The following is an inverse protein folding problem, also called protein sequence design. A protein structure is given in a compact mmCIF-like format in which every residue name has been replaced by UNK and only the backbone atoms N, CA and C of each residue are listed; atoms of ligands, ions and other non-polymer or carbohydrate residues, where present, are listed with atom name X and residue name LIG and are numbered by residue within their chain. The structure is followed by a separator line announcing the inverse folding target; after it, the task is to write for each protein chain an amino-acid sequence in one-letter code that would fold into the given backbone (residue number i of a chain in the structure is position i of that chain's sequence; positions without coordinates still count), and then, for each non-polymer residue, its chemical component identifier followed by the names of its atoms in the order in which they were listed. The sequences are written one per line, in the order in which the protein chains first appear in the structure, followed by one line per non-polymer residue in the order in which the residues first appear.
data_IF_768617144394
#
_entry.id   IF_768617144394
#
_cell.length_a   1.000
_cell.length_b   1.000
_cell.length_c   1.000
_cell.angle_alpha   90.00
_cell.angle_beta   90.00
_cell.angle_gamma   90.00
#
_symmetry.space_group_name_H-M   'P 1'
#
loop_
_entity.id
_entity.type
_entity.pdbx_description
1 polymer ?
#
# COMPACT_ATOMS: atom_id res chain seq x y z
N UNK A 1 34.04 71.80 -65.28
CA UNK A 1 33.08 70.76 -65.59
C UNK A 1 34.59 69.49 -64.95
N UNK A 2 34.16 68.88 -63.86
CA UNK A 2 34.92 68.18 -63.06
C UNK A 2 34.79 67.89 -61.73
N UNK A 3 33.91 67.64 -60.73
CA UNK A 3 33.54 67.42 -59.87
C UNK A 3 32.24 66.16 -59.11
N UNK A 4 32.03 65.40 -60.22
CA UNK A 4 30.82 64.46 -60.13
C UNK A 4 31.10 63.03 -60.06
N UNK A 5 32.74 62.63 -59.96
CA UNK A 5 33.39 60.84 -60.34
C UNK A 5 33.55 60.43 -58.75
N UNK A 6 34.01 61.56 -58.17
CA UNK A 6 34.79 61.23 -56.80
C UNK A 6 33.12 60.42 -55.72
N UNK A 7 32.03 60.94 -55.52
CA UNK A 7 31.23 61.07 -54.51
C UNK A 7 30.25 59.38 -55.08
N UNK A 8 30.66 58.96 -56.32
CA UNK A 8 30.29 57.67 -57.01
C UNK A 8 31.22 56.43 -56.06
N UNK A 9 32.62 56.29 -55.51
CA UNK A 9 33.28 55.70 -55.73
C UNK A 9 33.06 55.48 -53.84
N UNK A 10 32.86 56.53 -53.25
CA UNK A 10 32.84 56.54 -51.75
C UNK A 10 31.38 55.92 -50.96
N UNK A 11 30.31 55.48 -52.23
CA UNK A 11 29.01 55.08 -51.98
C UNK A 11 29.21 53.41 -51.81
N UNK A 12 30.11 52.95 -52.74
CA UNK A 12 30.77 51.66 -53.40
C UNK A 12 31.02 50.75 -52.03
N UNK A 13 32.38 51.61 -51.09
CA UNK A 13 33.01 50.86 -50.22
C UNK A 13 32.34 51.04 -48.94
N UNK A 14 31.19 51.72 -48.48
CA UNK A 14 30.46 51.36 -47.58
C UNK A 14 28.86 51.16 -47.44
N UNK A 15 28.84 50.42 -49.05
CA UNK A 15 27.98 49.06 -49.21
C UNK A 15 28.32 48.15 -49.28
N UNK A 16 29.55 47.78 -49.44
CA UNK A 16 30.54 46.11 -49.64
C UNK A 16 30.37 45.98 -47.87
N UNK A 17 30.66 47.48 -46.85
CA UNK A 17 31.53 47.04 -45.53
C UNK A 17 30.14 46.74 -44.85
N UNK A 18 28.93 47.77 -44.81
CA UNK A 18 27.32 46.83 -44.31
C UNK A 18 26.82 45.53 -44.90
N UNK A 19 27.06 45.07 -46.33
CA UNK A 19 26.72 43.98 -46.25
C UNK A 19 27.52 42.93 -45.58
N UNK A 20 29.18 43.15 -45.45
CA UNK A 20 30.38 41.99 -44.96
C UNK A 20 29.69 42.08 -42.99
N UNK A 21 28.91 43.38 -42.51
CA UNK A 21 28.69 43.75 -41.10
C UNK A 21 27.53 42.39 -41.13
N UNK A 22 26.45 42.42 -42.10
CA UNK A 22 25.28 41.79 -41.69
C UNK A 22 25.41 40.35 -42.18
N UNK A 23 26.30 39.81 -42.92
CA UNK A 23 26.47 38.68 -43.17
C UNK A 23 27.24 38.02 -42.03
N UNK A 24 28.46 38.45 -41.40
CA UNK A 24 29.20 38.51 -40.06
C UNK A 24 27.96 38.13 -38.99
N UNK A 25 26.73 38.83 -38.82
CA UNK A 25 26.06 39.06 -37.91
C UNK A 25 25.03 38.01 -37.85
N UNK A 26 24.62 37.73 -39.18
CA UNK A 26 23.60 36.03 -39.88
C UNK A 26 24.49 35.36 -39.14
N UNK A 27 25.62 35.07 -39.77
CA UNK A 27 26.72 33.78 -39.07
C UNK A 27 26.86 33.74 -37.88
N UNK A 28 26.76 34.74 -37.05
CA UNK A 28 27.30 34.52 -35.54
C UNK A 28 25.50 34.59 -34.98
N UNK A 29 24.45 35.07 -35.24
CA UNK A 29 23.15 34.22 -34.78
C UNK A 29 22.71 32.71 -34.88
N UNK A 30 23.52 32.80 -36.37
CA UNK A 30 23.13 31.17 -36.61
C UNK A 30 24.67 29.85 -35.56
N UNK A 31 25.50 30.63 -35.47
CA UNK A 31 26.42 29.69 -34.70
C UNK A 31 26.15 29.74 -33.16
N UNK A 32 25.25 31.02 -32.39
CA UNK A 32 25.23 30.97 -31.27
C UNK A 32 23.64 30.19 -31.51
N UNK A 33 22.71 30.11 -31.93
CA UNK A 33 21.61 29.52 -32.28
C UNK A 33 21.85 28.02 -32.49
N UNK A 34 23.02 27.62 -32.80
CA UNK A 34 23.53 26.18 -32.87
C UNK A 34 24.20 25.58 -31.81
N UNK A 35 24.89 26.32 -31.19
CA UNK A 35 25.82 26.08 -30.04
C UNK A 35 24.65 26.14 -29.14
N UNK A 36 23.37 26.65 -29.00
CA UNK A 36 22.20 26.60 -28.02
C UNK A 36 21.66 25.56 -27.84
N UNK A 37 21.25 24.99 -29.15
CA UNK A 37 20.45 23.87 -29.42
C UNK A 37 21.24 22.79 -29.04
N UNK A 38 22.46 22.88 -29.59
CA UNK A 38 23.73 21.70 -28.64
C UNK A 38 23.71 21.15 -27.58
N UNK A 39 23.65 22.72 -26.42
CA UNK A 39 24.04 22.99 -25.19
C UNK A 39 22.84 22.17 -24.40
N UNK A 40 21.44 22.69 -24.71
CA UNK A 40 20.26 22.40 -24.36
C UNK A 40 19.93 20.67 -24.89
N UNK A 41 20.44 20.00 -25.52
CA UNK A 41 20.25 18.53 -25.94
C UNK A 41 21.05 17.90 -25.65
N UNK A 42 22.51 18.49 -25.12
CA UNK A 42 23.60 17.84 -24.11
C UNK A 42 22.69 17.47 -23.09
N UNK A 43 22.43 18.95 -22.06
CA UNK A 43 22.02 19.17 -21.23
C UNK A 43 21.07 18.28 -20.90
N UNK A 44 19.61 18.04 -21.67
CA UNK A 44 18.70 17.74 -21.74
C UNK A 44 19.07 15.76 -21.56
N UNK A 45 19.92 15.42 -22.20
CA UNK A 45 20.63 13.85 -22.77
C UNK A 45 20.89 13.62 -21.28
N UNK A 46 21.99 14.28 -20.44
CA UNK A 46 22.58 14.33 -19.02
C UNK A 46 21.60 14.08 -18.30
N UNK A 47 20.73 14.94 -18.17
CA UNK A 47 19.47 14.77 -17.58
C UNK A 47 18.56 13.88 -17.09
N UNK A 48 18.13 12.89 -18.84
CA UNK A 48 18.08 11.65 -18.70
C UNK A 48 18.72 10.72 -18.09
N UNK A 49 19.85 10.37 -18.56
CA UNK A 49 21.06 9.57 -17.96
C UNK A 49 21.02 9.98 -16.82
N UNK A 50 21.50 10.65 -15.97
CA UNK A 50 20.99 11.04 -14.26
C UNK A 50 19.73 10.01 -13.81
N UNK A 51 18.26 10.86 -14.47
CA UNK A 51 17.40 10.13 -13.77
C UNK A 51 17.37 8.62 -14.18
N UNK A 52 17.96 7.56 -15.46
CA UNK A 52 17.63 6.58 -15.34
C UNK A 52 18.74 5.78 -14.27
N UNK A 53 20.15 6.05 -13.88
CA UNK A 53 21.03 5.97 -13.17
C UNK A 53 20.15 5.72 -11.81
N UNK A 54 19.39 7.15 -11.13
CA UNK A 54 18.89 7.35 -9.96
C UNK A 54 17.81 6.08 -9.90
N UNK A 55 16.77 6.19 -11.36
CA UNK A 55 16.03 4.97 -11.19
C UNK A 55 16.31 3.71 -11.33
N UNK A 56 17.43 3.26 -11.04
CA UNK A 56 18.01 1.94 -11.45
C UNK A 56 18.66 1.84 -9.92
N UNK A 57 18.76 2.84 -8.84
CA UNK A 57 19.55 2.80 -8.11
C UNK A 57 18.04 2.91 -6.77
N UNK A 58 17.39 3.22 -7.22
CA UNK A 58 15.90 3.43 -6.20
C UNK A 58 15.29 2.03 -6.71
N UNK A 59 15.12 1.74 -7.84
CA UNK A 59 14.46 -0.03 -7.91
C UNK A 59 15.81 -0.77 -7.35
N UNK A 60 16.86 -0.60 -7.38
CA UNK A 60 17.48 -1.76 -6.67
C UNK A 60 17.60 -1.92 -5.01
N UNK A 61 17.66 -0.66 -4.59
CA UNK A 61 17.40 -0.07 -2.87
C UNK A 61 16.04 -0.79 -2.41
N UNK A 62 14.97 -0.36 -3.27
CA UNK A 62 13.33 -1.23 -3.18
C UNK A 62 13.19 -2.66 -3.36
N UNK A 63 13.81 -3.61 -3.96
CA UNK A 63 13.88 -5.18 -3.83
C UNK A 63 14.86 -5.50 -3.24
N UNK A 64 15.71 -4.84 -3.01
CA UNK A 64 16.58 -5.32 -1.45
C UNK A 64 15.89 -4.49 -0.27
N UNK A 65 15.29 -4.02 -0.15
CA UNK A 65 14.36 -3.36 0.94
C UNK A 65 13.05 -4.30 1.32
N UNK A 66 12.72 -4.89 0.27
CA UNK A 66 11.42 -5.63 -0.39
C UNK A 66 11.55 -7.22 0.29
N UNK A 67 13.18 -7.72 -0.32
CA UNK A 67 13.63 -8.75 0.75
C UNK A 67 14.24 -8.88 2.04
N UNK A 68 14.46 -7.76 2.58
CA UNK A 68 14.57 -7.70 3.86
C UNK A 68 13.39 -7.36 4.88
N UNK A 69 12.61 -6.85 4.42
CA UNK A 69 10.85 -6.66 5.08
C UNK A 69 10.54 -8.26 5.14
N UNK A 70 10.24 -9.11 3.76
CA UNK A 70 9.73 -10.10 3.63
C UNK A 70 10.83 -11.28 4.77
N UNK A 71 12.06 -11.05 5.08
CA UNK A 71 12.72 -11.74 5.90
C UNK A 71 12.38 -11.85 7.47
N UNK A 72 12.07 -10.12 7.55
CA UNK A 72 12.08 -9.83 9.32
C UNK A 72 10.53 -9.84 9.44
N UNK A 73 9.73 -10.18 8.41
CA UNK A 73 7.67 -10.16 8.70
C UNK A 73 7.75 -11.38 9.55
N UNK A 74 8.46 -12.81 9.42
CA UNK A 74 8.29 -14.07 9.95
C UNK A 74 8.32 -14.21 11.27
N UNK A 75 9.52 -13.14 11.82
CA UNK A 75 9.50 -12.54 13.16
C UNK A 75 8.70 -11.66 13.61
N UNK A 76 7.28 -11.32 13.25
CA UNK A 76 6.35 -9.96 13.33
C UNK A 76 5.45 -10.62 14.24
N UNK A 77 5.46 -10.69 15.62
CA UNK A 77 4.28 -10.80 16.36
C UNK A 77 3.58 -9.22 16.89
N UNK A 78 2.02 -9.51 15.97
CA UNK A 78 1.82 -8.17 16.25
C UNK A 78 1.50 -8.04 17.89
N UNK A 79 1.63 -7.08 19.10
CA UNK A 79 1.13 -6.79 20.27
C UNK A 79 -0.06 -5.77 19.94
N UNK A 80 -1.03 -5.69 20.81
CA UNK A 80 -1.99 -5.38 21.07
C UNK A 80 -1.83 -4.20 22.13
N UNK A 81 -1.78 -3.26 22.15
CA UNK A 81 -1.74 -2.01 23.51
C UNK A 81 -3.02 -1.49 23.74
N UNK A 82 -2.90 -2.03 24.88
CA UNK A 82 -3.92 -1.17 25.87
C UNK A 82 -3.73 0.15 26.74
N UNK A 83 -5.13 0.85 25.70
CA UNK A 83 -5.08 2.40 26.10
C UNK A 83 -6.46 2.75 26.78
N UNK A 84 -6.71 2.67 28.36
CA UNK A 84 -8.01 3.12 28.45
C UNK A 84 -8.62 4.58 27.95
N UNK A 85 -7.50 5.39 28.64
CA UNK A 85 -7.55 7.11 28.28
C UNK A 85 -7.51 7.33 27.31
N UNK A 86 -6.73 6.93 26.19
CA UNK A 86 -6.35 7.68 24.97
C UNK A 86 -8.15 7.48 23.92
N UNK A 87 -8.07 9.01 23.33
CA UNK A 87 -8.81 9.03 22.11
C UNK A 87 -8.31 7.63 20.82
N UNK A 88 -9.57 6.96 20.55
CA UNK A 88 -9.65 6.13 19.57
C UNK A 88 -9.56 6.44 18.56
N UNK A 89 -8.30 5.97 17.35
CA UNK A 89 -8.05 6.12 15.68
C UNK A 89 -9.85 5.72 15.57
N UNK A 90 -10.37 5.11 15.86
CA UNK A 90 -11.69 4.84 14.73
C UNK A 90 -12.55 6.11 14.06
N UNK A 91 -12.43 7.18 15.62
CA UNK A 91 -13.19 8.59 15.56
C UNK A 91 -12.64 9.65 14.87
N UNK A 92 -11.41 9.58 14.65
CA UNK A 92 -11.10 10.62 13.94
C UNK A 92 -11.25 10.68 12.32
N UNK A 93 -11.65 9.62 11.58
CA UNK A 93 -12.28 9.54 10.73
C UNK A 93 -13.63 10.30 10.41
N UNK A 94 -14.51 10.05 11.28
CA UNK A 94 -15.64 10.86 11.14
C UNK A 94 -15.70 12.40 11.86
N UNK A 95 -14.34 12.42 12.38
CA UNK A 95 -14.71 14.13 12.92
C UNK A 95 -14.48 14.89 12.04
N UNK A 96 -14.80 16.09 11.61
CA UNK A 96 -14.14 17.31 10.67
C UNK A 96 -12.65 17.81 11.46
N UNK A 97 -12.45 18.39 10.56
CA UNK A 97 -11.01 19.04 10.95
C UNK A 97 -10.95 19.89 12.14
N UNK A 98 -12.03 20.68 12.09
CA UNK A 98 -12.17 21.50 13.65
C UNK A 98 -12.53 20.71 14.47
N UNK A 99 -13.87 19.89 14.56
CA UNK A 99 -13.32 18.57 15.60
C UNK A 99 -12.12 17.96 16.30
N UNK A 100 -11.53 17.82 14.81
CA UNK A 100 -10.17 16.83 15.00
C UNK A 100 -9.20 17.93 16.30
N UNK A 101 -9.27 19.29 15.51
CA UNK A 101 -8.44 19.98 16.13
C UNK A 101 -8.71 20.25 17.63
N UNK A 102 -10.03 20.06 17.83
CA UNK A 102 -10.36 20.96 19.08
C UNK A 102 -10.02 19.25 20.02
N UNK A 103 -10.75 18.13 19.56
CA UNK A 103 -9.96 16.67 20.44
C UNK A 103 -8.58 16.46 20.77
N UNK A 104 -7.66 17.22 19.79
CA UNK A 104 -6.30 17.13 19.79
C UNK A 104 -5.86 18.18 21.26
N UNK A 105 -6.83 19.63 21.06
CA UNK A 105 -6.26 20.43 21.95
C UNK A 105 -6.17 19.85 23.41
N UNK A 106 -7.95 18.91 23.40
CA UNK A 106 -8.48 18.76 24.65
C UNK A 106 -7.63 17.73 25.03
N UNK A 107 -7.33 16.44 24.15
CA UNK A 107 -6.16 15.56 24.54
C UNK A 107 -5.11 15.75 25.11
N UNK A 108 -4.19 17.04 24.34
CA UNK A 108 -2.53 17.76 24.89
C UNK A 108 -2.73 18.20 26.28
N UNK A 109 -4.31 18.83 26.37
CA UNK A 109 -4.62 19.52 28.23
C UNK A 109 -4.34 18.61 28.78
N UNK A 110 -5.19 17.56 28.83
CA UNK A 110 -5.53 16.15 29.41
C UNK A 110 -3.91 16.08 29.95
N UNK A 111 -2.88 15.72 28.74
CA UNK A 111 -2.09 15.10 28.99
C UNK A 111 -1.15 16.13 29.46
N UNK A 112 -1.34 17.14 29.88
CA UNK A 112 -0.68 18.23 30.58
C UNK A 112 -1.02 18.48 31.94
N UNK A 113 -1.94 18.50 32.26
CA UNK A 113 -2.89 18.15 33.62
C UNK A 113 -2.26 16.83 34.37
N UNK A 114 -1.93 15.36 33.15
CA UNK A 114 -1.08 14.26 33.79
C UNK A 114 0.02 14.80 34.31
N UNK A 115 0.73 15.09 33.52
CA UNK A 115 2.44 15.24 33.54
C UNK A 115 2.28 16.40 35.04
N UNK A 116 1.87 16.98 34.98
CA UNK A 116 1.86 17.92 36.46
C UNK A 116 1.63 17.32 37.68
N UNK A 117 0.29 16.87 37.59
CA UNK A 117 0.21 15.97 38.98
C UNK A 117 1.02 14.83 39.12
N UNK A 118 1.87 14.29 38.31
CA UNK A 118 2.32 13.32 38.32
C UNK A 118 4.20 13.57 38.78
N UNK A 119 4.31 15.23 38.33
CA UNK A 119 5.84 15.37 38.50
C UNK A 119 6.77 15.57 39.49
N UNK A 120 6.46 14.18 40.32
CA UNK A 120 7.74 13.60 41.04
C UNK A 120 8.39 12.57 41.01
N UNK A 121 7.72 12.00 39.85
CA UNK A 121 8.51 10.42 39.77
C UNK A 121 8.89 9.76 38.34
N UNK A 122 8.22 10.12 36.80
CA UNK A 122 8.32 9.17 36.03
C UNK A 122 9.19 10.06 35.12
N UNK A 123 10.58 9.57 34.70
CA UNK A 123 11.75 10.45 34.09
C UNK A 123 11.41 9.74 32.47
N UNK A 124 10.73 8.45 32.56
CA UNK A 124 10.67 7.48 31.52
C UNK A 124 9.75 8.07 30.38
N UNK A 125 8.83 8.48 30.62
CA UNK A 125 7.67 9.01 29.65
C UNK A 125 8.45 10.81 28.55
N UNK A 126 8.97 11.04 29.07
CA UNK A 126 9.53 12.76 28.62
C UNK A 126 10.93 11.88 26.91
N UNK A 127 11.68 10.96 27.82
CA UNK A 127 12.46 10.14 26.95
C UNK A 127 12.29 9.57 25.96
N UNK A 128 10.95 9.09 26.09
CA UNK A 128 10.80 8.44 25.34
C UNK A 128 10.11 9.66 23.93
N UNK A 129 9.47 10.73 24.51
CA UNK A 129 8.72 11.48 23.86
C UNK A 129 9.81 12.26 22.82
N UNK A 130 10.68 13.14 23.90
CA UNK A 130 11.82 13.63 23.04
C UNK A 130 12.90 12.69 21.94
N UNK A 131 13.40 11.13 22.35
CA UNK A 131 13.84 10.76 21.28
C UNK A 131 12.48 10.85 19.79
N UNK A 132 12.03 10.46 19.95
CA UNK A 132 10.90 10.47 18.59
C UNK A 132 10.69 12.41 18.09
N UNK A 133 10.63 12.90 18.71
CA UNK A 133 10.83 14.56 18.30
C UNK A 133 11.66 14.61 18.09
N UNK A 134 13.26 14.46 18.14
CA UNK A 134 14.48 14.81 17.61
C UNK A 134 15.26 13.76 16.56
N UNK A 135 14.09 12.96 15.86
CA UNK A 135 14.22 12.50 14.52
C UNK A 135 13.47 12.65 13.25
N UNK A 136 12.83 13.88 13.68
CA UNK A 136 11.78 14.67 12.86
C UNK A 136 12.24 15.70 12.49
N UNK A 137 13.49 16.84 12.91
CA UNK A 137 13.81 17.80 12.69
C UNK A 137 15.44 17.81 12.71
N UNK A 138 15.69 17.16 11.57
CA UNK A 138 16.67 17.66 10.54
C UNK A 138 16.33 17.95 8.76
N UNK A 139 16.00 18.94 8.93
CA UNK A 139 16.70 19.71 7.97
C UNK A 139 15.88 21.20 7.66
N UNK A 140 17.25 22.16 8.03
CA UNK A 140 17.13 23.36 7.84
C UNK A 140 15.99 24.12 8.50
N UNK A 141 16.99 25.09 9.66
CA UNK A 141 16.49 26.24 10.51
C UNK A 141 17.55 26.55 11.17
N UNK A 142 18.44 27.30 10.92
CA UNK A 142 19.14 28.49 11.89
C UNK A 142 19.40 28.55 13.32
N UNK A 143 20.97 28.90 13.55
CA UNK A 143 21.65 29.73 13.65
C UNK A 143 20.87 30.31 15.00
N UNK A 144 20.96 29.98 15.93
CA UNK A 144 20.31 30.09 17.80
C UNK A 144 21.56 31.06 18.12
N UNK A 145 21.25 32.21 18.67
CA UNK A 145 21.72 33.20 19.22
C UNK A 145 22.10 33.05 20.63
N UNK A 146 23.41 33.03 21.48
CA UNK A 146 23.87 32.12 22.20
C UNK A 146 23.78 33.24 23.66
N UNK A 147 23.48 34.54 23.31
CA UNK A 147 23.25 35.71 24.52
C UNK A 147 21.38 36.36 24.92
N UNK A 148 20.43 35.30 24.84
CA UNK A 148 19.53 35.30 25.29
C UNK A 148 19.26 35.02 27.11
N UNK A 149 20.11 35.32 27.64
CA UNK A 149 19.81 34.86 28.88
C UNK A 149 19.87 35.90 30.31
N UNK A 150 18.92 36.73 30.07
CA UNK A 150 17.98 36.96 31.12
C UNK A 150 17.04 37.88 30.97
N UNK A 151 15.83 36.99 31.49
CA UNK A 151 14.23 37.24 31.20
C UNK A 151 13.53 35.95 32.00
N UNK A 152 13.09 36.32 33.39
CA UNK A 152 12.54 35.48 33.90
C UNK A 152 10.74 35.53 33.35
N UNK A 153 10.07 34.02 33.64
CA UNK A 153 8.78 33.90 33.55
C UNK A 153 8.11 33.87 32.47
N UNK A 154 8.78 33.62 31.19
CA UNK A 154 8.63 33.00 30.52
C UNK A 154 7.22 31.40 30.73
N UNK A 155 6.43 31.00 30.66
CA UNK A 155 5.98 29.86 30.56
C UNK A 155 6.32 29.54 28.84
N UNK A 156 7.18 28.36 28.75
CA UNK A 156 7.82 27.99 27.67
C UNK A 156 6.52 27.28 26.84
N UNK A 157 6.14 27.79 26.07
CA UNK A 157 4.99 27.55 25.12
C UNK A 157 5.93 26.07 23.96
N UNK A 158 5.73 24.73 25.05
CA UNK A 158 6.68 24.00 24.97
C UNK A 158 6.63 22.40 24.08
N UNK A 159 5.17 22.40 24.25
CA UNK A 159 4.37 21.38 23.89
C UNK A 159 4.02 21.53 22.38
N UNK A 160 5.02 21.43 21.49
CA UNK A 160 4.89 21.31 19.93
C UNK A 160 4.07 20.75 19.80
N UNK A 161 2.95 21.18 20.11
CA UNK A 161 1.35 20.44 19.25
C UNK A 161 1.74 19.37 18.34
N UNK A 162 2.53 19.48 17.31
CA UNK A 162 2.72 18.84 16.08
C UNK A 162 3.43 17.63 16.43
N UNK A 163 3.65 17.44 17.32
CA UNK A 163 4.22 15.87 17.79
C UNK A 163 3.69 14.78 17.88
N UNK A 164 2.31 15.28 18.73
CA UNK A 164 1.07 14.94 19.19
C UNK A 164 0.47 13.95 17.94
N UNK A 165 0.06 12.57 17.81
CA UNK A 165 -0.64 12.02 17.08
C UNK A 165 -1.51 10.68 17.92
N UNK A 166 -2.64 10.43 17.38
CA UNK A 166 -3.73 9.52 18.09
C UNK A 166 -3.16 8.18 17.46
N UNK A 167 -2.53 7.71 18.43
CA UNK A 167 -1.96 5.83 18.42
C UNK A 167 -2.75 5.22 18.03
N UNK A 168 -2.76 3.92 16.89
CA UNK A 168 -3.19 3.19 16.65
C UNK A 168 -3.03 1.71 17.73
N UNK A 169 -3.95 0.69 17.27
CA UNK A 169 -4.08 -0.46 17.67
C UNK A 169 -2.83 -1.26 18.23
N UNK A 170 -1.78 -0.82 17.29
CA UNK A 170 -0.31 -1.46 17.79
C UNK A 170 0.58 -0.41 18.28
N UNK A 171 -0.28 0.83 18.59
CA UNK A 171 0.51 1.82 18.99
C UNK A 171 1.45 2.83 17.81
N UNK A 172 1.63 2.30 16.81
CA UNK A 172 2.02 3.55 16.12
C UNK A 172 0.21 3.90 14.79
N UNK A 173 0.59 4.67 14.34
CA UNK A 173 -0.52 5.26 13.61
C UNK A 173 -1.70 3.95 12.71
N UNK A 174 -2.39 4.33 12.86
CA UNK A 174 -3.05 3.19 11.63
C UNK A 174 -2.86 3.85 10.32
N UNK A 175 -3.13 2.77 9.19
CA UNK A 175 -2.67 1.27 9.64
C UNK A 175 -1.32 0.90 10.15
N UNK A 176 -0.57 1.19 10.27
CA UNK A 176 0.73 0.68 10.46
C UNK A 176 1.04 -0.55 11.04
N UNK A 177 1.43 -1.58 11.24
CA UNK A 177 1.75 -2.64 12.41
C UNK A 177 2.74 -2.29 13.41
N UNK A 178 3.67 -2.07 12.55
CA UNK A 178 5.05 -1.09 13.35
C UNK A 178 5.71 -0.24 12.52
N UNK A 179 6.71 0.96 13.55
CA UNK A 179 6.92 2.05 12.85
C UNK A 179 7.67 1.96 11.78
N UNK A 180 7.55 2.86 10.72
CA UNK A 180 8.20 3.14 9.37
C UNK A 180 9.51 2.66 9.05
N UNK A 181 10.42 1.62 8.56
CA UNK A 181 11.47 1.72 9.14
C UNK A 181 12.40 2.41 7.74
N UNK A 182 13.03 3.35 8.10
CA UNK A 182 14.02 3.83 7.17
C UNK A 182 15.48 3.67 7.24
N UNK A 183 15.98 3.11 5.80
CA UNK A 183 17.27 2.67 6.00
C UNK A 183 17.75 3.57 4.93
N UNK A 184 18.87 4.04 4.51
CA UNK A 184 19.57 4.25 3.82
C UNK A 184 20.96 3.83 2.78
N UNK A 185 20.23 3.32 1.60
CA UNK A 185 21.13 2.22 0.99
C UNK A 185 21.89 3.18 -0.02
N UNK A 186 23.00 3.62 0.25
CA UNK A 186 23.88 4.11 -0.78
C UNK A 186 23.09 5.63 -0.79
N UNK A 187 23.20 6.12 -1.91
CA UNK A 187 22.31 7.03 -2.40
C UNK A 187 20.38 7.62 -2.21
N UNK A 188 20.53 5.94 -1.88
CA UNK A 188 18.75 5.87 -1.73
C UNK A 188 18.46 5.92 -0.36
N UNK A 189 17.33 6.70 0.17
CA UNK A 189 16.76 6.46 0.99
C UNK A 189 15.38 5.66 0.83
N UNK A 190 15.12 4.48 1.58
CA UNK A 190 14.14 3.28 1.92
C UNK A 190 13.23 3.44 2.74
N UNK A 191 12.02 3.76 2.70
CA UNK A 191 11.32 3.50 3.37
C UNK A 191 10.29 2.11 3.81
N UNK A 192 10.21 1.34 4.56
CA UNK A 192 9.42 -0.19 4.70
C UNK A 192 8.39 -0.17 5.56
N UNK A 193 7.27 0.12 5.46
CA UNK A 193 5.70 0.34 5.67
C UNK A 193 4.83 -1.26 5.53
N UNK A 194 4.47 -1.61 6.63
CA UNK A 194 3.71 -3.10 7.58
C UNK A 194 2.49 -2.35 7.33
N UNK A 195 1.98 -2.71 6.57
CA UNK A 195 -0.30 -2.50 6.96
C UNK A 195 -0.23 -4.05 7.19
N UNK A 196 -1.83 -3.89 8.19
CA UNK A 196 -2.32 -4.81 8.22
C UNK A 196 -3.59 -4.73 7.22
N UNK A 197 -3.72 -5.82 6.64
CA UNK A 197 -4.83 -6.03 5.53
C UNK A 197 -6.10 -6.07 6.39
N UNK A 198 -6.20 -7.02 7.74
CA UNK A 198 -7.38 -7.05 8.06
C UNK A 198 -8.42 -6.30 9.09
N UNK A 199 -7.28 -5.26 9.20
CA UNK A 199 -7.70 -4.22 9.43
C UNK A 199 -8.82 -3.28 7.94
N UNK A 200 -9.04 -3.63 7.81
CA UNK A 200 -9.40 -3.39 6.12
C UNK A 200 -10.88 -3.76 5.66
N UNK A 201 -11.60 -2.92 5.18
CA UNK A 201 -12.95 -3.49 4.88
C UNK A 201 -12.58 -4.41 3.31
N UNK A 202 -13.06 -6.16 3.34
CA UNK A 202 -12.46 -6.88 2.51
C UNK A 202 -13.56 -6.49 1.06
N UNK A 203 -12.78 -6.04 -0.52
CA UNK A 203 -14.16 -6.05 -1.38
C UNK A 203 -14.29 -7.56 -1.86
N UNK A 204 -13.49 -8.24 -1.49
CA UNK A 204 -13.78 -9.49 -2.14
C UNK A 204 -15.10 -10.08 -1.77
N UNK A 205 -16.06 -8.90 -0.41
CA UNK A 205 -17.52 -9.56 -0.52
C UNK A 205 -18.52 -9.29 -1.05
N UNK A 206 -18.01 -8.07 -1.89
CA UNK A 206 -18.69 -7.48 -3.30
C UNK A 206 -18.56 -8.69 -3.96
N UNK A 207 -18.06 -9.36 -4.16
CA UNK A 207 -17.58 -10.19 -5.57
C UNK A 207 -18.06 -11.86 -4.91
N UNK A 208 -18.16 -11.94 -3.90
CA UNK A 208 -19.14 -12.89 -3.76
C UNK A 208 -20.35 -14.11 -3.82
N UNK A 209 -19.90 -15.22 -4.45
CA UNK A 209 -20.75 -15.97 -4.94
C UNK A 209 -22.21 -16.58 -4.72
N UNK A 210 -22.08 -16.64 -3.14
CA UNK A 210 -22.98 -16.85 -1.86
C UNK A 210 -24.06 -16.41 -1.62
N UNK A 211 -25.18 -17.45 -2.07
CA UNK A 211 -26.47 -16.95 -2.24
C UNK A 211 -27.43 -16.42 -0.72
N UNK A 212 -26.86 -16.88 0.22
CA UNK A 212 -27.31 -16.85 1.34
C UNK A 212 -26.34 -15.63 2.48
N UNK A 213 -25.44 -14.96 1.50
CA UNK A 213 -24.81 -14.35 2.11
C UNK A 213 -24.22 -13.06 1.31
N UNK A 214 -25.09 -12.83 0.11
CA UNK A 214 -24.19 -12.03 -1.50
C UNK A 214 -25.31 -10.65 -0.45
N UNK A 215 -26.44 -10.73 -0.18
CA UNK A 215 -27.17 -9.47 -0.60
C UNK A 215 -26.85 -8.84 1.03
N UNK A 216 -26.37 -9.19 1.89
CA UNK A 216 -25.36 -8.98 3.58
C UNK A 216 -24.47 -8.71 2.67
N UNK A 217 -23.58 -9.18 2.20
CA UNK A 217 -21.98 -8.71 2.16
C UNK A 217 -22.21 -7.42 1.06
N UNK A 218 -22.72 -7.69 -0.25
CA UNK A 218 -23.09 -6.40 -0.68
C UNK A 218 -23.33 -5.38 -0.18
N UNK A 219 -24.52 -5.01 0.72
CA UNK A 219 -25.08 -3.88 1.91
C UNK A 219 -23.82 -3.30 2.61
N UNK A 220 -23.05 -4.32 3.40
CA UNK A 220 -21.26 -4.24 4.05
C UNK A 220 -21.07 -3.02 2.94
N UNK A 221 -20.42 -3.87 1.89
CA UNK A 221 -19.84 -2.66 0.63
C UNK A 221 -20.17 -1.43 0.29
N UNK A 222 -21.67 -1.10 0.04
CA UNK A 222 -22.25 -0.16 -0.07
C UNK A 222 -22.28 1.07 1.12
N UNK A 223 -22.61 0.44 2.31
CA UNK A 223 -23.00 1.23 3.63
C UNK A 223 -21.52 1.62 3.96
N UNK A 224 -20.56 0.92 3.78
CA UNK A 224 -18.83 1.59 3.57
C UNK A 224 -18.52 2.83 2.69
N UNK A 225 -18.79 2.32 1.31
CA UNK A 225 -18.88 3.37 0.80
C UNK A 225 -19.52 4.98 1.07
N UNK A 226 -20.88 4.97 1.48
CA UNK A 226 -21.72 5.62 1.74
C UNK A 226 -20.70 6.27 3.11
N UNK A 227 -20.41 5.41 3.81
CA UNK A 227 -19.42 6.58 5.20
C UNK A 227 -18.46 6.69 4.84
N UNK A 228 -17.61 6.58 3.71
CA UNK A 228 -16.63 7.17 2.98
C UNK A 228 -17.14 8.78 1.99
N UNK A 229 -18.36 8.72 2.25
CA UNK A 229 -18.99 9.92 1.54
C UNK A 229 -18.67 9.67 0.21
N UNK A 230 -18.84 8.69 -0.41
CA UNK A 230 -18.98 7.95 -2.08
C UNK A 230 -19.99 8.88 -2.44
N UNK A 231 -20.29 9.18 -3.52
CA UNK A 231 -21.77 9.91 -4.09
C UNK A 231 -22.28 8.32 -4.50
N UNK A 232 -23.40 8.30 -4.68
CA UNK A 232 -24.20 7.00 -5.34
C UNK A 232 -23.78 6.55 -6.84
N UNK A 233 -24.05 7.98 -7.60
CA UNK A 233 -23.50 8.01 -9.36
C UNK A 233 -22.13 7.19 -8.92
N UNK A 234 -20.90 7.72 -8.09
CA UNK A 234 -19.87 6.57 -8.48
C UNK A 234 -19.84 5.47 -7.55
N UNK A 235 -20.56 4.96 -6.59
CA UNK A 235 -21.02 3.64 -6.20
C UNK A 235 -21.67 2.83 -6.65
N UNK A 236 -22.64 3.08 -7.44
CA UNK A 236 -23.58 2.07 -8.21
C UNK A 236 -22.43 1.85 -9.73
N UNK A 237 -21.43 2.49 -10.58
CA UNK A 237 -20.48 1.85 -11.30
C UNK A 237 -19.38 0.75 -10.77
N UNK A 238 -19.20 1.62 -9.41
CA UNK A 238 -18.30 0.18 -8.87
C UNK A 238 -18.54 -0.69 -8.44
N UNK A 239 -19.77 -0.85 -7.86
CA UNK A 239 -20.26 -1.84 -7.43
C UNK A 239 -20.70 -2.79 -9.17
N UNK A 240 -20.77 -2.22 -9.83
CA UNK A 240 -21.22 -3.09 -11.21
C UNK A 240 -20.28 -3.70 -11.90
N UNK A 241 -18.58 -2.74 -11.22
CA UNK A 241 -17.13 -3.41 -11.87
C UNK A 241 -17.32 -4.70 -10.80
N UNK A 242 -17.77 -4.98 -9.97
CA UNK A 242 -17.55 -6.12 -9.10
C UNK A 242 -18.47 -7.39 -9.47
N UNK A 243 -19.52 -7.10 -9.74
CA UNK A 243 -20.39 -7.92 -10.33
C UNK A 243 -20.23 -8.41 -11.81
N UNK A 244 -19.41 -7.52 -12.58
CA UNK A 244 -18.54 -7.85 -13.82
C UNK A 244 -17.44 -8.88 -13.17
N UNK A 245 -16.22 -8.92 -12.66
CA UNK A 245 -15.54 -9.48 -12.05
C UNK A 245 -16.05 -10.62 -11.50
N UNK A 246 -16.93 -10.85 -10.76
CA UNK A 246 -17.81 -12.08 -10.69
C UNK A 246 -17.81 -12.77 -11.70
N UNK A 247 -18.47 -12.39 -12.70
CA UNK A 247 -19.01 -13.39 -14.27
C UNK A 247 -17.47 -14.04 -14.21
N UNK A 248 -16.67 -13.53 -14.40
CA UNK A 248 -14.84 -13.73 -14.98
C UNK A 248 -14.73 -15.14 -13.87
N UNK A 249 -15.03 -14.83 -12.84
CA UNK A 249 -14.60 -16.02 -11.68
C UNK A 249 -15.59 -15.98 -10.26
N UNK A 250 -16.21 -17.31 -10.11
CA UNK A 250 -17.30 -16.93 -9.01
C UNK A 250 -16.19 -17.65 -8.14
N UNK A 251 -16.90 -17.01 -6.90
CA UNK A 251 -15.94 -16.90 -5.41
C UNK A 251 -16.93 -17.09 -4.09
N UNK A 252 -16.11 -17.98 -3.06
CA UNK A 252 -16.89 -18.16 -2.20
C UNK A 252 -16.09 -17.85 -1.12
N UNK A 253 -16.65 -16.97 0.42
CA UNK A 253 -15.87 -16.80 1.21
C UNK A 253 -15.24 -17.85 1.84
N UNK A 254 -15.85 -18.77 1.76
CA UNK A 254 -15.33 -19.88 2.69
C UNK A 254 -14.88 -21.30 1.31
N UNK A 255 -13.14 -20.50 1.51
CA UNK A 255 -12.69 -21.03 0.52
C UNK A 255 -12.18 -22.16 1.08
N UNK A 256 -12.73 -23.24 0.57
CA UNK A 256 -12.70 -25.05 0.23
C UNK A 256 -11.48 -25.31 -0.87
N UNK A 257 -10.47 -25.85 -0.35
CA UNK A 257 -9.55 -26.38 -1.42
C UNK A 257 -10.20 -27.02 -2.88
N UNK A 258 -9.76 -26.31 -4.02
CA UNK A 258 -10.59 -27.03 -5.38
C UNK A 258 -10.26 -28.15 -5.45
N UNK A 259 -10.48 -29.27 -5.57
CA UNK A 259 -10.02 -30.59 -6.28
C UNK A 259 -9.79 -29.96 -8.24
N UNK A 260 -9.05 -30.12 -8.34
CA UNK A 260 -8.77 -29.67 -10.07
C UNK A 260 -8.36 -30.89 -10.71
N UNK A 261 -8.87 -31.66 -11.67
CA UNK A 261 -9.03 -32.35 -12.11
C UNK A 261 -7.62 -32.12 -13.73
N UNK A 262 -6.77 -32.46 -13.34
CA UNK A 262 -4.93 -32.05 -14.30
C UNK A 262 -5.19 -33.79 -14.79
N UNK A 263 -5.16 -33.48 -16.80
CA UNK A 263 -4.92 -34.35 -17.37
C UNK A 263 -3.03 -34.22 -17.45
N UNK A 264 -2.89 -35.45 -16.38
CA UNK A 264 -0.50 -35.52 -17.13
C UNK A 264 -0.61 -36.09 -17.50
N UNK A 265 -0.15 -35.85 -19.10
CA UNK A 265 0.70 -37.42 -19.85
C UNK A 265 1.73 -38.00 -19.26
N UNK A 266 1.73 -39.08 -18.84
CA UNK A 266 2.41 -39.68 -18.37
C UNK A 266 3.49 -40.21 -19.83
N UNK A 267 4.83 -39.57 -19.34
CA UNK A 267 6.16 -40.02 -19.74
C UNK A 267 6.44 -41.33 -19.33
N UNK A 268 6.12 -42.15 -19.96
CA UNK A 268 6.43 -43.74 -19.37
C UNK A 268 8.29 -43.79 -19.69
N UNK A 269 8.96 -43.03 -19.07
CA UNK A 269 10.29 -43.25 -18.88
C UNK A 269 11.02 -44.58 -18.23
N UNK A 270 10.79 -45.68 -19.44
CA UNK A 270 11.39 -47.02 -19.06
C UNK A 270 12.49 -47.03 -19.51
N UNK A 271 13.13 -46.07 -18.46
CA UNK A 271 15.29 -46.96 -18.20
C UNK A 271 15.13 -48.17 -17.87
N UNK A 272 15.24 -49.01 -18.12
CA UNK A 272 15.73 -50.53 -17.81
C UNK A 272 16.94 -51.07 -18.91
N UNK A 273 18.21 -50.53 -18.34
CA UNK A 273 19.65 -50.68 -19.47
C UNK A 273 20.23 -52.01 -19.31
N UNK A 274 19.38 -52.97 -20.02
CA UNK A 274 19.96 -54.50 -19.86
C UNK A 274 20.58 -54.56 -21.39
N UNK A 275 21.82 -54.67 -21.11
CA UNK A 275 23.04 -55.03 -22.05
C UNK A 275 22.74 -55.83 -23.42
N UNK A 276 21.54 -55.26 -24.13
CA UNK A 276 21.26 -56.35 -25.56
C UNK A 276 22.42 -56.47 -26.40
N UNK A 277 22.07 -57.60 -27.04
CA UNK A 277 23.06 -58.07 -27.84
C UNK A 277 22.85 -58.04 -29.20
N UNK A 278 23.89 -56.83 -30.34
CA UNK A 278 23.01 -56.63 -31.74
C UNK A 278 22.61 -57.68 -32.82
N UNK A 279 22.73 -58.24 -32.56
CA UNK A 279 21.44 -59.77 -33.23
C UNK A 279 20.12 -59.56 -32.69
N UNK A 280 19.57 -59.31 -31.64
CA UNK A 280 18.00 -58.87 -31.17
C UNK A 280 18.23 -57.42 -31.30
N UNK A 281 19.05 -56.36 -31.85
CA UNK A 281 18.44 -55.03 -32.08
C UNK A 281 17.48 -54.84 -33.69
N UNK A 282 18.33 -56.34 -34.15
CA UNK A 282 17.51 -55.72 -35.47
C UNK A 282 15.95 -56.37 -35.43
N UNK A 283 16.05 -57.39 -34.87
CA UNK A 283 14.78 -57.89 -35.09
C UNK A 283 13.54 -57.15 -34.38
N UNK A 284 14.30 -55.77 -33.08
CA UNK A 284 13.17 -55.02 -32.67
C UNK A 284 12.54 -54.16 -33.07
N UNK A 285 13.26 -53.34 -33.84
CA UNK A 285 13.47 -52.61 -35.34
C UNK A 285 12.11 -52.90 -36.58
N UNK A 286 11.67 -54.00 -36.46
CA UNK A 286 11.04 -54.36 -37.72
C UNK A 286 9.71 -54.88 -36.65
N UNK A 287 9.20 -54.82 -35.48
CA UNK A 287 8.28 -54.88 -35.03
C UNK A 287 7.78 -53.68 -33.93
N UNK A 288 8.99 -52.66 -33.80
CA UNK A 288 8.22 -51.43 -33.30
C UNK A 288 7.59 -50.05 -33.88
N UNK A 289 7.67 -50.62 -35.56
CA UNK A 289 6.91 -49.96 -36.03
C UNK A 289 4.91 -49.87 -36.40
N UNK A 290 4.92 -51.09 -35.97
CA UNK A 290 3.42 -51.36 -36.15
C UNK A 290 3.01 -50.95 -34.65
N UNK A 291 3.92 -51.19 -33.49
CA UNK A 291 3.29 -51.07 -32.42
C UNK A 291 3.22 -49.53 -31.49
N UNK A 292 3.86 -48.50 -32.34
CA UNK A 292 4.04 -47.06 -32.26
C UNK A 292 2.74 -46.36 -32.29
N UNK A 293 1.62 -47.30 -33.36
CA UNK A 293 0.62 -46.72 -33.94
C UNK A 293 -0.89 -46.86 -32.64
N UNK A 294 -0.38 -48.10 -31.46
CA UNK A 294 -1.38 -48.21 -30.63
C UNK A 294 -1.19 -47.89 -29.05
N UNK A 295 -0.19 -47.06 -28.87
CA UNK A 295 0.23 -46.21 -27.48
C UNK A 295 -0.81 -45.32 -27.30
N UNK A 296 -2.07 -45.17 -27.82
CA UNK A 296 -2.49 -43.96 -27.06
C UNK A 296 -2.31 -43.95 -25.77
N UNK A 297 -1.43 -42.74 -25.56
CA UNK A 297 -1.38 -41.64 -24.44
C UNK A 297 -2.50 -42.39 -23.10
N UNK A 298 -2.35 -43.37 -22.51
CA UNK A 298 -3.30 -42.93 -21.31
C UNK A 298 -3.13 -42.04 -20.33
N UNK A 299 -3.76 -41.38 -20.79
CA UNK A 299 -4.01 -39.52 -20.20
C UNK A 299 -4.91 -40.07 -18.22
N UNK A 300 -4.02 -39.88 -17.16
CA UNK A 300 -4.50 -40.37 -16.20
C UNK A 300 -4.85 -38.95 -15.80
N UNK A 301 -5.91 -38.67 -15.48
CA UNK A 301 -6.83 -37.59 -14.33
C UNK A 301 -6.27 -37.86 -13.12
N UNK A 302 -5.16 -36.44 -12.82
CA UNK A 302 -5.10 -36.24 -11.70
C UNK A 302 -5.36 -35.33 -10.90
N UNK A 303 -6.24 -35.66 -9.72
CA UNK A 303 -7.24 -35.02 -9.17
C UNK A 303 -6.09 -34.09 -7.95
N UNK A 304 -5.54 -32.50 -8.77
CA UNK A 304 -4.73 -31.54 -7.96
C UNK A 304 -5.52 -30.72 -6.79
N UNK A 305 -5.14 -30.90 -5.62
CA UNK A 305 -5.96 -29.85 -4.90
C UNK A 305 -4.84 -28.51 -5.22
N UNK A 306 -6.42 -27.60 -5.34
CA UNK A 306 -5.52 -26.10 -5.23
C UNK A 306 -5.36 -25.48 -3.64
N UNK A 307 -4.25 -25.10 -3.25
CA UNK A 307 -4.44 -24.50 -1.97
C UNK A 307 -4.98 -23.30 -1.92
N UNK A 308 -5.18 -23.05 -0.38
CA UNK A 308 -6.09 -22.08 -0.10
C UNK A 308 -6.01 -20.35 -0.43
N UNK A 309 -4.29 -20.57 -0.48
CA UNK A 309 -4.12 -19.28 -0.96
C UNK A 309 -3.73 -18.68 -2.36
N UNK A 310 -3.92 -19.55 -3.01
CA UNK A 310 -4.49 -19.94 -4.61
C UNK A 310 -4.98 -18.91 -5.13
N UNK A 311 -6.18 -19.15 -4.60
CA UNK A 311 -7.60 -18.21 -4.01
C UNK A 311 -7.39 -16.41 -4.30
N UNK A 312 -6.16 -16.65 -2.95
CA UNK A 312 -6.08 -15.30 -2.39
C UNK A 312 -5.13 -14.45 -3.55
N UNK A 313 -4.43 -15.23 -4.10
CA UNK A 313 -3.77 -14.74 -5.42
C UNK A 313 -4.15 -14.63 -6.49
N UNK A 314 -5.35 -15.29 -7.06
CA UNK A 314 -5.96 -14.96 -7.88
C UNK A 314 -6.99 -13.78 -7.51
N UNK A 315 -7.71 -13.32 -6.54
CA UNK A 315 -7.96 -12.25 -5.90
C UNK A 315 -7.25 -10.83 -5.95
N UNK A 316 -6.64 -10.81 -5.72
CA UNK A 316 -4.89 -10.00 -5.46
C UNK A 316 -4.79 -9.24 -6.86
N UNK A 317 -4.35 -10.32 -7.85
CA UNK A 317 -4.54 -9.92 -9.74
C UNK A 317 -5.23 -9.51 -10.12
N UNK A 318 -6.37 -9.61 -9.48
CA UNK A 318 -8.01 -8.94 -9.89
C UNK A 318 -8.19 -7.83 -9.50
N UNK A 319 -7.94 -7.44 -8.65
CA UNK A 319 -8.02 -6.39 -7.69
C UNK A 319 -6.98 -5.14 -7.99
N UNK A 320 -5.96 -5.55 -8.17
CA UNK A 320 -4.60 -4.52 -8.62
C UNK A 320 -4.82 -4.76 -10.60
N UNK A 321 -5.63 -5.05 -10.97
CA UNK A 321 -6.07 -5.24 -12.26
C UNK A 321 -6.68 -4.05 -12.94
N UNK A 322 -7.03 -3.27 -13.90
CA UNK A 322 -7.34 -2.38 -14.87
C UNK A 322 -8.88 -2.53 -14.62
N UNK A 323 -9.52 -3.97 -14.28
CA UNK A 323 -11.31 -4.26 -13.92
C UNK A 323 -11.99 -3.54 -12.81
N UNK A 324 -10.69 -2.79 -12.10
CA UNK A 324 -11.54 -2.40 -10.76
C UNK A 324 -10.94 -0.87 -10.94
N UNK A 325 -11.77 0.40 -11.13
CA UNK A 325 -11.68 1.75 -11.21
C UNK A 325 -10.72 1.91 -9.98
N UNK A 326 -9.77 1.72 -9.77
CA UNK A 326 -9.25 2.69 -8.15
C UNK A 326 -9.12 4.17 -8.00
N UNK A 327 -9.08 4.62 -9.16
CA UNK A 327 -9.10 5.87 -9.09
C UNK A 327 -10.02 6.59 -8.38
N UNK A 328 -11.67 6.40 -8.53
CA UNK A 328 -12.68 6.39 -8.06
C UNK A 328 -12.42 6.60 -6.30
N UNK A 329 -11.80 5.29 -5.93
CA UNK A 329 -11.69 4.97 -4.48
C UNK A 329 -10.43 5.49 -4.47
N UNK A 330 -9.29 6.24 -4.78
CA UNK A 330 -8.72 6.85 -4.16
C UNK A 330 -8.62 8.84 -4.06
N UNK A 331 -10.24 9.18 -4.64
CA UNK A 331 -10.52 10.33 -4.41
C UNK A 331 -10.44 10.45 -3.17
N UNK A 332 -9.80 12.35 -2.82
CA UNK A 332 -9.45 12.16 -1.50
C UNK A 332 -11.33 13.02 -1.19
N UNK A 333 -11.84 12.20 0.34
CA UNK A 333 -12.86 12.58 1.06
C UNK A 333 -12.94 14.16 1.33
N UNK A 334 -11.72 14.13 2.13
CA UNK A 334 -11.61 15.56 2.52
C UNK A 334 -10.69 16.60 1.45
N UNK A 335 -11.26 17.82 1.02
CA UNK A 335 -10.28 18.98 0.64
C UNK A 335 -9.17 19.72 1.08
N UNK A 336 -9.12 18.74 2.10
CA UNK A 336 -7.87 19.74 3.20
C UNK A 336 -6.77 19.35 2.30
N UNK A 337 -5.77 19.89 2.75
CA UNK A 337 -3.89 20.26 2.55
C UNK A 337 -3.37 19.29 3.41
N UNK A 338 -4.00 19.12 5.01
CA UNK A 338 -3.33 18.64 5.61
C UNK A 338 -3.89 17.24 5.79
N UNK A 339 -5.14 16.79 5.60
CA UNK A 339 -5.64 15.27 5.72
C UNK A 339 -5.88 14.68 4.41
N UNK A 340 -5.20 13.86 4.10
CA UNK A 340 -6.04 13.29 2.39
C UNK A 340 -6.71 11.85 2.95
N UNK A 341 -7.58 11.89 3.23
CA UNK A 341 -8.07 10.38 3.44
C UNK A 341 -8.85 9.75 2.01
N UNK A 342 -9.06 8.53 2.19
CA UNK A 342 -9.46 8.48 0.64
C UNK A 342 -10.29 6.56 1.21
N UNK A 343 -11.13 6.18 0.39
CA UNK A 343 -11.97 5.02 0.51
C UNK A 343 -10.95 3.78 0.09
N UNK A 344 -9.87 4.24 -0.41
CA UNK A 344 -8.62 3.19 -1.06
C UNK A 344 -8.05 2.73 0.43
N UNK A 345 -7.56 3.55 0.89
CA UNK A 345 -6.73 3.41 2.70
C UNK A 345 -7.56 2.69 3.27
N UNK A 346 -8.89 2.15 3.34
CA UNK A 346 -9.28 1.49 4.51
C UNK A 346 -10.26 -0.04 3.44
N UNK A 347 -9.63 0.04 2.16
CA UNK A 347 -10.00 -1.33 1.09
C UNK A 347 -8.97 -2.00 1.32
N UNK A 348 -9.16 -3.21 1.46
CA UNK A 348 -7.69 -4.68 1.38
C UNK A 348 -8.51 -4.69 -0.41
N UNK A 349 -6.95 -4.92 -0.66
CA UNK A 349 -6.97 -5.44 -1.90
C UNK A 349 -6.19 -6.61 -2.35
N UNK A 350 -5.29 -7.06 -0.97
CA UNK A 350 -5.03 -8.41 -1.11
C UNK A 350 -5.62 -9.89 -0.63
N UNK A 351 -6.74 -9.36 -0.79
CA UNK A 351 -7.87 -10.59 -0.70
C UNK A 351 -7.56 -11.32 1.19
N UNK A 352 -7.67 -10.29 1.67
CA UNK A 352 -8.32 -10.91 3.13
C UNK A 352 -10.09 -11.20 2.99
N UNK A 353 -10.22 -11.82 4.01
CA UNK A 353 -11.48 -12.08 3.72
C UNK A 353 -12.19 -12.19 4.95
N UNK A 354 -11.76 -11.91 6.28
CA UNK A 354 -12.14 -11.28 7.63
C UNK A 354 -11.44 -10.13 7.82
N UNK A 355 -12.38 -9.36 9.10
CA UNK A 355 -12.21 -8.04 9.65
C UNK A 355 -11.48 -8.25 11.02
N UNK A 356 -10.37 -7.85 11.62
CA UNK A 356 -9.85 -8.22 12.75
C UNK A 356 -10.55 -6.91 13.39
N UNK A 357 -11.14 -7.46 14.33
CA UNK A 357 -12.51 -6.59 15.16
C UNK A 357 -10.93 -5.52 16.58
N UNK A 358 -10.01 -6.11 16.33
CA UNK A 358 -9.02 -5.53 17.64
C UNK A 358 -8.62 -4.06 16.58
N UNK A 359 -8.23 -4.08 15.32
CA UNK A 359 -7.67 -2.94 14.89
C UNK A 359 -8.21 -2.13 13.61
N UNK A 360 -9.36 -2.65 13.15
CA UNK A 360 -10.17 -2.19 12.48
C UNK A 360 -11.28 -0.92 13.00
N UNK A 361 -11.08 0.09 11.95
CA UNK A 361 -11.72 1.42 12.40
C UNK A 361 -13.50 1.32 12.61
N UNK A 362 -14.17 2.57 12.83
CA UNK A 362 -15.13 2.29 13.62
C UNK A 362 -16.14 2.03 12.16
N UNK A 363 -16.02 2.80 10.95
CA UNK A 363 -17.01 2.48 9.97
C UNK A 363 -16.21 1.67 9.47
N UNK A 364 -15.82 0.51 9.44
CA UNK A 364 -15.08 -0.73 8.75
C UNK A 364 -15.64 -1.82 10.01
N UNK A 365 -16.13 -1.35 11.01
CA UNK A 365 -16.85 -2.37 12.20
C UNK A 365 -18.14 -1.85 11.55
N UNK A 366 -19.01 -1.64 12.16
CA UNK A 366 -20.24 -0.80 11.32
C UNK A 366 -20.91 -1.45 9.99
N UNK A 367 -19.84 -1.20 8.82
CA UNK A 367 -19.80 -2.52 7.75
C UNK A 367 -20.34 -3.51 8.21
N UNK A 368 -19.22 -4.08 8.93
CA UNK A 368 -19.33 -5.65 9.43
C UNK A 368 -20.46 -5.62 9.61
N UNK A 369 -21.28 -5.05 11.20
CA UNK A 369 -21.93 -5.68 12.01
C UNK A 369 -23.68 -4.96 11.06
N UNK A 370 -23.71 -4.39 9.99
CA UNK A 370 -24.71 -4.29 9.22
C UNK A 370 -25.65 -5.41 9.10
N UNK A 371 -25.28 -6.70 8.58
CA UNK A 371 -25.89 -7.71 8.76
C UNK A 371 -27.04 -8.35 10.36
N UNK A 372 -26.31 -7.75 11.29
CA UNK A 372 -26.84 -7.99 12.49
C UNK A 372 -28.03 -7.63 13.40
N UNK A 373 -27.87 -6.46 12.86
CA UNK A 373 -28.74 -4.85 13.47
C UNK A 373 -27.70 -4.49 14.56
N UNK A 374 -28.42 -3.16 15.02
CA UNK A 374 -27.64 -2.56 15.91
C UNK A 374 -25.83 -2.27 15.65
N UNK A 375 -25.74 -2.23 14.32
CA UNK A 375 -24.14 -2.03 13.98
C UNK A 375 -23.56 -1.33 14.43
N UNK A 376 -24.23 0.48 14.97
CA UNK A 376 -23.44 1.51 15.62
C UNK A 376 -23.52 1.09 17.46
N UNK A 377 -24.38 0.33 17.59
CA UNK A 377 -23.87 -0.10 19.00
C UNK A 377 -23.12 -0.75 19.33
N UNK A 378 -23.06 -2.12 18.31
CA UNK A 378 -21.93 -2.81 18.58
C UNK A 378 -20.61 -2.63 18.38
N UNK A 379 -20.21 -1.94 17.22
CA UNK A 379 -19.27 -1.07 16.75
C UNK A 379 -18.59 -0.08 18.01
N UNK A 380 -19.39 0.82 18.56
CA UNK A 380 -19.26 1.10 20.17
C UNK A 380 -18.76 0.95 21.24
N UNK A 381 -19.45 -0.51 20.92
CA UNK A 381 -19.23 -1.38 22.48
C UNK A 381 -17.79 -1.82 22.02
N UNK A 382 -17.59 -2.47 21.21
CA UNK A 382 -16.25 -3.26 20.83
C UNK A 382 -14.95 -2.30 20.70
N UNK A 383 -15.21 -0.93 20.09
CA UNK A 383 -14.25 0.21 20.65
C UNK A 383 -14.06 0.44 21.82
N UNK A 384 -15.12 0.39 22.86
CA UNK A 384 -15.27 0.84 23.94
C UNK A 384 -13.96 -0.33 25.12
N UNK A 385 -14.37 -1.92 24.70
CA UNK A 385 -14.01 -2.81 25.40
C UNK A 385 -12.51 -2.86 24.92
N UNK A 386 -12.10 -2.75 24.09
CA UNK A 386 -11.11 -3.26 22.93
C UNK A 386 -9.44 -2.15 23.64
N UNK A 387 -10.22 -1.16 23.92
CA UNK A 387 -9.18 -0.10 24.80
C UNK A 387 -8.66 -0.49 25.83
N UNK A 388 -9.82 -0.87 27.07
CA UNK A 388 -9.29 -1.74 28.06
C UNK A 388 -8.46 -3.25 27.97
N UNK A 389 -9.29 -4.10 27.32
CA UNK A 389 -8.47 -5.40 26.85
C UNK A 389 -8.40 -5.85 25.19
N UNK A 390 -7.58 -6.07 24.56
CA UNK A 390 -8.05 -6.56 23.07
C UNK A 390 -8.37 -7.85 23.09
N UNK A 391 -9.46 -8.19 22.19
CA UNK A 391 -10.23 -9.77 22.49
C UNK A 391 -9.74 -10.61 21.66
N UNK A 392 -9.42 -11.60 22.46
CA UNK A 392 -8.53 -12.78 22.26
C UNK A 392 -9.08 -13.50 21.59
N UNK A 393 -10.72 -13.83 21.10
CA UNK A 393 -11.35 -14.99 20.49
C UNK A 393 -12.79 -14.19 20.27
N UNK A 394 -13.53 -14.98 18.95
CA UNK A 394 -14.93 -14.20 18.88
C UNK A 394 -16.15 -14.68 19.39
N UNK A 395 -15.38 -16.20 20.38
CA UNK A 395 -16.09 -16.61 21.44
C UNK A 395 -16.47 -15.33 22.72
N UNK A 396 -14.86 -14.82 23.14
CA UNK A 396 -15.28 -13.81 23.93
C UNK A 396 -15.48 -12.79 23.54
N UNK A 397 -15.32 -11.90 22.14
CA UNK A 397 -16.62 -10.92 22.00
C UNK A 397 -17.96 -11.40 21.93
N UNK A 398 -18.44 -12.69 22.11
CA UNK A 398 -20.12 -13.09 21.75
C UNK A 398 -20.07 -12.57 23.61
N UNK A 399 -19.17 -13.81 24.35
CA UNK A 399 -19.43 -13.34 25.94
C UNK A 399 -19.66 -12.11 26.45
N UNK A 400 -18.86 -11.77 25.98
CA UNK A 400 -18.75 -9.79 26.89
C UNK A 400 -19.68 -9.05 25.80
N UNK A 401 -20.17 -9.16 24.60
CA UNK A 401 -21.51 -8.41 24.54
C UNK A 401 -22.71 -8.97 24.29
N UNK A 402 -22.93 -10.26 25.68
CA UNK A 402 -24.16 -11.40 25.27
C UNK A 402 -25.50 -10.61 24.65
N UNK A 403 -25.81 -9.64 25.14
CA UNK A 403 -26.79 -8.71 24.32
C UNK A 403 -27.16 -8.80 23.05
N UNK A 404 -25.61 -8.63 21.99
CA UNK A 404 -25.77 -8.91 20.76
C UNK A 404 -25.36 -9.78 20.13
N UNK A 405 -25.32 -11.22 21.04
CA UNK A 405 -24.85 -12.50 20.20
C UNK A 405 -25.36 -12.89 19.23
N UNK A 406 -26.47 -12.83 19.21
CA UNK A 406 -27.36 -13.09 17.42
C UNK A 406 -26.41 -12.19 16.61
N UNK A 407 -26.07 -11.16 16.82
CA UNK A 407 -25.68 -10.04 15.56
C UNK A 407 -24.20 -10.53 15.28
N UNK A 408 -23.72 -10.98 16.15
CA UNK A 408 -22.19 -11.58 16.34
C UNK A 408 -22.24 -13.09 15.76
N UNK A 409 -23.16 -13.70 16.11
CA UNK A 409 -23.30 -15.25 15.61
C UNK A 409 -23.43 -15.32 13.84
N UNK A 410 -24.09 -14.20 13.24
CA UNK A 410 -24.09 -13.78 12.21
C UNK A 410 -23.10 -13.14 11.39
N UNK A 411 -22.27 -12.33 11.73
CA UNK A 411 -20.64 -12.05 11.24
C UNK A 411 -19.75 -12.92 11.78
N UNK A 412 -19.61 -13.83 12.28
CA UNK A 412 -18.58 -14.42 12.74
C UNK A 412 -17.84 -15.00 11.45
N UNK A 413 -18.52 -15.54 9.78
CA UNK A 413 -17.75 -15.72 9.13
C UNK A 413 -17.09 -14.69 8.66
N UNK A 414 -17.38 -13.40 8.93
CA UNK A 414 -16.54 -12.39 8.59
C UNK A 414 -16.00 -11.28 9.32
N UNK A 415 -15.60 -12.05 10.37
CA UNK A 415 -14.89 -11.45 11.46
C UNK A 415 -13.56 -12.45 12.07
N UNK A 416 -13.01 -11.72 12.50
CA UNK A 416 -11.40 -12.28 13.29
C UNK A 416 -10.84 -11.40 14.54
N UNK A 417 -10.18 -12.04 15.44
CA UNK A 417 -9.52 -10.78 16.70
C UNK A 417 -8.34 -11.33 16.04
N UNK A 418 -7.57 -12.20 15.35
CA UNK A 418 -6.17 -12.20 14.71
C UNK A 418 -5.97 -11.55 13.36
N UNK A 419 -5.14 -10.94 12.71
CA UNK A 419 -4.30 -11.00 11.47
C UNK A 419 -3.71 -12.23 10.84
N UNK A 420 -4.06 -12.37 9.66
CA UNK A 420 -3.65 -13.09 8.76
C UNK A 420 -2.98 -12.98 7.34
N UNK A 421 -3.07 -11.79 7.23
CA UNK A 421 -3.27 -10.95 6.02
C UNK A 421 -2.94 -9.04 6.09
N UNK A 422 -1.63 -9.62 5.72
CA UNK A 422 -0.59 -7.90 5.46
C UNK A 422 -0.16 -7.80 4.65
N UNK A 423 0.44 -5.99 4.30
CA UNK A 423 0.50 -5.56 2.69
C UNK A 423 2.25 -4.76 3.51
N UNK A 424 3.23 -4.98 2.75
CA UNK A 424 4.49 -4.41 2.76
C UNK A 424 4.76 -3.62 1.83
N UNK A 425 4.69 -2.03 2.12
CA UNK A 425 4.82 -1.67 0.89
C UNK A 425 6.19 -0.46 1.32
N UNK A 426 6.80 -0.64 0.34
CA UNK A 426 8.93 -0.39 0.12
C UNK A 426 8.54 1.23 -0.88
N UNK A 427 9.29 1.96 -0.14
CA UNK A 427 9.03 2.88 -1.09
C UNK A 427 11.03 3.05 -1.19
N UNK A 428 11.46 2.97 -2.37
CA UNK A 428 12.82 4.11 -2.47
C UNK A 428 12.89 5.75 -3.51
N UNK A 429 13.84 6.15 -2.70
CA UNK A 429 14.02 7.42 -3.48
C UNK A 429 15.30 7.56 -3.54
N UNK A 430 15.74 8.18 -4.71
CA UNK A 430 17.11 8.39 -5.36
C UNK A 430 16.86 9.43 -6.29
N UNK A 431 17.62 10.62 -5.73
CA UNK A 431 17.48 11.78 -6.92
C UNK A 431 15.77 12.52 -6.89
N UNK A 432 15.84 12.36 -8.29
CA UNK A 432 14.62 12.62 -8.71
C UNK A 432 13.70 11.46 -9.06
N UNK A 433 14.04 10.59 -9.04
CA UNK A 433 13.59 9.08 -9.08
C UNK A 433 12.76 8.17 -7.91
N UNK A 434 12.00 7.47 -7.72
CA UNK A 434 10.73 7.26 -6.87
C UNK A 434 10.73 5.82 -7.33
N UNK A 435 10.28 4.94 -6.58
CA UNK A 435 9.89 3.23 -6.91
C UNK A 435 9.35 3.05 -5.81
N UNK A 436 8.15 2.58 -5.75
CA UNK A 436 7.55 2.01 -4.90
C UNK A 436 7.46 0.05 -5.47
N UNK A 437 7.24 -0.52 -4.20
CA UNK A 437 6.67 -1.45 -4.31
C UNK A 437 5.96 -2.02 -3.41
N UNK A 438 4.69 -2.79 -3.34
CA UNK A 438 4.20 -3.21 -2.39
C UNK A 438 3.62 -5.24 -2.67
N UNK A 439 3.99 -5.85 -1.28
CA UNK A 439 3.85 -7.20 -1.09
C UNK A 439 2.92 -7.41 -0.45
N UNK A 440 1.75 -8.75 -1.11
CA UNK A 440 0.68 -8.76 -0.12
C UNK A 440 1.84 -10.65 0.86
N UNK A 441 0.90 -10.32 1.84
CA UNK A 441 1.61 -11.64 2.53
C UNK A 441 0.38 -12.58 3.36
N UNK A 442 0.16 -13.43 3.39
CA UNK A 442 -0.90 -14.35 4.16
C UNK A 442 0.03 -15.08 5.32
N UNK A 443 -0.47 -15.29 6.64
CA UNK A 443 0.36 -16.08 7.39
C UNK A 443 -0.90 -17.27 7.49
N UNK A 444 -0.10 -18.65 7.07
CA UNK A 444 -1.24 -20.24 7.40
C UNK A 444 -0.40 -20.76 8.06
N UNK A 445 -0.92 -21.46 8.53
CA UNK A 445 -0.30 -22.23 10.05
C UNK A 445 0.85 -21.80 10.75
N UNK A 446 0.80 -20.54 10.90
CA UNK A 446 2.24 -19.85 11.53
C UNK A 446 3.03 -19.59 10.28
N UNK A 447 3.07 -19.85 9.37
CA UNK A 447 4.40 -19.73 8.13
C UNK A 447 3.82 -18.83 7.42
N UNK A 448 4.36 -17.55 7.08
CA UNK A 448 4.01 -16.59 5.94
C UNK A 448 4.47 -17.13 4.71
N UNK A 449 3.12 -16.86 3.71
CA UNK A 449 2.88 -16.80 2.11
C UNK A 449 3.12 -15.70 1.47
N UNK A 450 3.38 -15.68 0.73
CA UNK A 450 3.45 -14.56 -0.62
C UNK A 450 2.62 -14.73 -1.37
N UNK A 451 1.63 -13.52 -1.21
CA UNK A 451 0.52 -13.94 -2.19
C UNK A 451 0.96 -13.02 -3.68
N UNK A 452 1.64 -11.98 -3.90
CA UNK A 452 2.33 -11.45 -5.00
C UNK A 452 3.06 -10.01 -4.64
N UNK A 453 3.80 -9.38 -5.63
CA UNK A 453 4.64 -8.54 -5.77
C UNK A 453 3.82 -7.62 -6.77
N UNK A 454 4.00 -6.27 -6.41
CA UNK A 454 3.22 -4.87 -7.45
C UNK A 454 4.52 -3.96 -7.56
N UNK A 455 4.93 -3.90 -8.26
CA UNK A 455 6.30 -2.71 -8.62
C UNK A 455 5.46 -1.56 -9.28
N UNK A 456 5.53 -0.01 -8.71
CA UNK A 456 5.21 0.89 -9.51
C UNK A 456 6.18 2.22 -9.61
#
# INVERSE_FOLDING_TARGET
MSAGKDKKRINFHTRRAGAALILTMVVLVLLTALVYRLSSSVSQWKHRMQYMIDYQTARYACESGLKYALATIEELEPNYISRPDEPDFSDLFTMSDEEYRLMMAEWAQKLAVEIDANSLSKSDFLTQFMNLSSSLADSNSRTIDFNSLLGASGVKDTCDVSGLYVRGPYGVPWPYVKEPVEIEFGDARLVIEIIDENAKLPIVWGISADANSKSESKAAVVTFCEWMQMEPADIEPFMDELEQIKEVKPFSINLQPVVTAVKTETQDNAADTKKETAAERRARLRRSRLAARRRAARTRTVQQTRPDISHTLDYAKILHSPMVNLETLAKPVNKDENRTESALKYISLWGAQKININTAPRHILEAAFTFGGDAVEIAEQIITLRKAEPFKDIDDLSRRLYIYTASIDKAKPYITAESDCFSIRVKAVSGVATVSATAGLKKVQGKIQQIGIIVE
#
